data_IF_850666456520
#
_entry.id   IF_850666456520
#
_cell.length_a   1.000
_cell.length_b   1.000
_cell.length_c   1.000
_cell.angle_alpha   90.00
_cell.angle_beta   90.00
_cell.angle_gamma   90.00
#
_symmetry.space_group_name_H-M   'P 1'
#
loop_
_entity.id
_entity.type
_entity.pdbx_description
1 polymer ?
#
# COMPACT_ATOMS: atom_id res chain seq x y z
N UNK A 1 -19.44 18.29 -14.06
CA UNK A 1 -18.04 18.24 -13.19
C UNK A 1 -17.48 16.75 -13.65
N UNK A 2 -16.15 16.93 -14.17
CA UNK A 2 -15.96 15.57 -13.84
C UNK A 2 -14.87 15.05 -12.57
N UNK A 3 -14.88 13.84 -11.91
CA UNK A 3 -14.84 13.49 -10.73
C UNK A 3 -13.09 13.23 -11.09
N UNK A 4 -12.85 13.98 -10.19
CA UNK A 4 -11.47 14.10 -9.50
C UNK A 4 -11.11 13.32 -8.28
N UNK A 5 -10.09 12.10 -8.46
CA UNK A 5 -10.10 11.41 -7.65
C UNK A 5 -9.36 11.53 -6.78
N UNK A 6 -8.29 12.45 -7.30
CA UNK A 6 -6.89 13.11 -5.84
C UNK A 6 -7.64 13.57 -5.10
N UNK A 7 -8.49 14.90 -5.27
CA UNK A 7 -9.13 15.45 -4.22
C UNK A 7 -10.35 14.37 -3.68
N UNK A 8 -10.85 13.66 -4.16
CA UNK A 8 -11.57 12.70 -3.15
C UNK A 8 -11.02 12.25 -1.91
N UNK A 9 -9.48 12.12 -2.63
CA UNK A 9 -9.13 10.98 -1.45
C UNK A 9 -8.31 11.66 -0.23
N UNK A 10 -7.36 12.91 -0.97
CA UNK A 10 -7.51 14.40 0.02
C UNK A 10 -7.99 14.61 0.64
N UNK A 11 -9.59 14.80 0.17
CA UNK A 11 -10.46 14.76 1.17
C UNK A 11 -11.09 13.81 2.65
N UNK A 12 -10.29 12.96 2.28
CA UNK A 12 -10.42 11.80 2.94
C UNK A 12 -9.18 11.36 3.86
N UNK A 13 -8.47 12.45 3.91
CA UNK A 13 -7.17 12.21 4.22
C UNK A 13 -6.41 10.90 4.02
N UNK A 14 -6.59 10.49 2.94
CA UNK A 14 -5.49 9.13 2.61
C UNK A 14 -4.71 9.59 1.79
N UNK A 15 -4.68 10.52 1.24
CA UNK A 15 -3.79 11.73 0.65
C UNK A 15 -3.22 12.59 1.25
N UNK A 16 -1.77 12.63 2.07
CA UNK A 16 -1.14 13.40 2.68
C UNK A 16 -0.31 14.37 1.96
N UNK A 17 -0.12 15.65 2.37
CA UNK A 17 0.76 16.78 1.47
C UNK A 17 2.38 16.53 1.93
N UNK A 18 3.33 16.12 1.59
CA UNK A 18 3.53 16.07 0.13
C UNK A 18 3.19 14.44 -0.58
N UNK A 19 2.75 14.36 -1.35
CA UNK A 19 2.70 13.01 -1.82
C UNK A 19 3.64 13.06 -3.33
N UNK A 20 4.22 11.58 -3.05
CA UNK A 20 5.34 11.22 -4.08
C UNK A 20 4.76 11.35 -5.82
N UNK A 21 4.93 11.96 -6.98
CA UNK A 21 4.18 11.91 -7.79
C UNK A 21 3.83 11.19 -8.59
N UNK A 22 4.61 9.82 -8.68
CA UNK A 22 4.18 8.25 -9.16
C UNK A 22 3.04 8.14 -8.00
N UNK A 23 2.63 8.30 -7.32
CA UNK A 23 1.68 7.98 -6.15
C UNK A 23 0.30 8.56 -6.43
N UNK A 24 0.68 10.05 -7.06
CA UNK A 24 -0.37 11.31 -7.91
C UNK A 24 -1.19 10.48 -9.17
N UNK A 25 0.25 10.09 -9.98
CA UNK A 25 -0.39 9.33 -11.04
C UNK A 25 -1.24 8.01 -10.95
N UNK A 26 -0.36 7.47 -9.91
CA UNK A 26 -1.39 5.63 -9.51
C UNK A 26 -2.86 6.11 -9.76
N UNK A 27 -3.16 7.29 -8.36
CA UNK A 27 -4.37 7.55 -8.04
C UNK A 27 -5.64 8.58 -8.93
N UNK A 28 -4.55 9.24 -10.10
CA UNK A 28 -5.33 9.60 -10.95
C UNK A 28 -5.98 8.78 -11.90
N UNK A 29 -5.48 7.48 -12.21
CA UNK A 29 -6.45 6.47 -12.92
C UNK A 29 -7.66 6.11 -12.33
N UNK A 30 -8.01 5.84 -10.96
CA UNK A 30 -8.96 5.46 -9.93
C UNK A 30 -10.31 5.95 -10.67
N UNK A 31 -11.07 4.75 -10.98
CA UNK A 31 -13.10 5.13 -10.80
C UNK A 31 -13.45 5.92 -9.65
N UNK A 32 -14.50 6.46 -9.81
CA UNK A 32 -15.32 6.68 -8.65
C UNK A 32 -15.60 5.63 -7.44
N UNK A 33 -15.76 4.68 -8.51
CA UNK A 33 -16.10 3.41 -7.44
C UNK A 33 -15.08 2.71 -6.68
N UNK A 34 -13.62 3.02 -7.38
CA UNK A 34 -12.52 2.19 -6.40
C UNK A 34 -11.77 3.41 -5.39
N UNK A 35 -12.46 4.39 -6.12
CA UNK A 35 -12.22 5.87 -4.97
C UNK A 35 -12.99 5.39 -3.89
N UNK A 36 -14.35 5.09 -4.27
CA UNK A 36 -15.06 5.00 -3.15
C UNK A 36 -14.79 3.97 -2.07
N UNK A 37 -14.64 3.01 -2.45
CA UNK A 37 -13.88 1.50 -2.09
C UNK A 37 -13.09 1.90 -0.99
N UNK A 38 -11.80 2.47 -1.49
CA UNK A 38 -10.78 3.14 -0.65
C UNK A 38 -11.34 4.24 0.52
N UNK A 39 -12.19 4.77 0.51
CA UNK A 39 -12.72 5.88 1.73
C UNK A 39 -13.41 4.96 2.80
N UNK A 40 -14.16 4.08 1.84
CA UNK A 40 -14.77 3.34 2.80
C UNK A 40 -13.93 2.56 3.77
N UNK A 41 -13.01 1.89 3.11
CA UNK A 41 -11.74 0.85 3.71
C UNK A 41 -11.18 1.82 4.79
N UNK A 42 -10.87 3.20 4.41
CA UNK A 42 -9.74 3.61 5.32
C UNK A 42 -11.01 4.17 6.40
N UNK A 43 -12.18 4.30 6.45
CA UNK A 43 -13.28 4.62 7.46
C UNK A 43 -13.71 3.20 8.41
N UNK A 44 -13.47 2.17 8.11
CA UNK A 44 -13.65 1.40 8.56
C UNK A 44 -12.52 0.23 9.28
N UNK A 45 -11.43 0.27 8.58
CA UNK A 45 -10.23 -0.28 8.97
C UNK A 45 -10.09 -0.69 10.44
N UNK A 46 -10.40 1.11 11.17
CA UNK A 46 -9.73 1.20 12.60
C UNK A 46 -11.05 0.81 13.42
N UNK A 47 -12.22 0.49 13.19
CA UNK A 47 -12.95 -0.33 13.86
C UNK A 47 -13.22 -1.81 13.52
N UNK A 48 -12.38 -2.06 12.61
CA UNK A 48 -12.52 -4.09 12.25
C UNK A 48 -10.83 -4.35 12.59
N UNK A 49 -9.97 -3.82 12.68
CA UNK A 49 -8.58 -4.41 12.69
C UNK A 49 -7.85 -3.22 13.94
N UNK A 50 -7.94 -2.76 14.68
CA UNK A 50 -7.31 -1.94 15.78
C UNK A 50 -6.24 -2.28 16.12
N UNK A 51 -5.66 -4.02 15.96
CA UNK A 51 -4.31 -4.05 16.37
C UNK A 51 -3.50 -3.75 14.95
N UNK A 52 -4.34 -3.44 13.90
CA UNK A 52 -3.44 -3.52 12.75
C UNK A 52 -2.77 -1.98 12.86
N UNK A 53 -3.88 -1.16 12.52
CA UNK A 53 -3.44 0.18 13.44
C UNK A 53 -2.30 0.31 14.21
N UNK A 54 -2.90 0.16 15.21
CA UNK A 54 -1.91 0.56 16.42
C UNK A 54 -0.33 -0.09 16.07
N UNK A 55 -0.29 -1.21 15.21
CA UNK A 55 1.36 -1.41 14.67
C UNK A 55 1.61 -0.68 13.36
N UNK A 56 0.78 -0.12 12.70
CA UNK A 56 1.04 0.51 11.04
C UNK A 56 1.47 1.54 11.75
N UNK A 57 0.84 2.59 12.74
CA UNK A 57 1.64 3.75 13.46
C UNK A 57 3.04 3.78 14.15
N UNK A 58 3.94 2.27 14.39
CA UNK A 58 4.64 2.48 14.78
C UNK A 58 5.98 1.42 13.67
N UNK A 59 5.38 1.08 12.81
CA UNK A 59 5.55 0.25 11.30
C UNK A 59 6.57 1.35 10.38
N UNK A 60 7.62 1.59 11.11
CA UNK A 60 8.97 2.02 9.89
C UNK A 60 8.85 0.91 8.97
N UNK A 61 8.49 0.42 7.83
CA UNK A 61 8.63 -0.73 7.28
C UNK A 61 10.52 -0.90 7.05
N UNK A 62 10.76 -1.48 8.05
CA UNK A 62 11.99 -1.61 8.23
C UNK A 62 12.12 -2.95 7.08
N UNK A 63 13.43 -2.99 6.64
CA UNK A 63 14.02 -4.24 5.71
C UNK A 63 13.97 -5.54 6.69
N UNK A 64 13.49 -6.44 6.39
CA UNK A 64 13.68 -7.86 6.88
C UNK A 64 14.97 -8.20 7.91
N UNK A 65 14.62 -8.60 9.18
CA UNK A 65 15.75 -8.32 9.74
C UNK A 65 17.12 -9.01 9.51
N UNK A 66 16.68 -10.33 8.21
CA UNK A 66 17.59 -11.04 8.08
C UNK A 66 18.44 -10.38 6.54
N UNK A 67 18.09 -9.21 6.29
CA UNK A 67 18.60 -8.32 5.68
C UNK A 67 20.01 -8.40 6.47
N UNK A 68 20.11 -7.62 7.67
CA UNK A 68 21.15 -7.41 8.67
C UNK A 68 22.05 -8.08 8.35
N UNK A 69 22.00 -9.54 8.30
CA UNK A 69 23.18 -10.59 8.35
C UNK A 69 23.67 -11.22 6.97
N UNK A 70 23.56 -9.86 5.91
CA UNK A 70 23.97 -9.90 4.56
C UNK A 70 23.11 -10.94 3.52
N UNK A 71 22.06 -10.90 3.86
CA UNK A 71 21.29 -11.92 3.26
C UNK A 71 20.54 -11.07 2.44
N UNK A 72 20.54 -11.28 0.79
CA UNK A 72 19.49 -10.50 0.08
C UNK A 72 18.15 -10.84 0.19
N UNK A 73 16.96 -9.77 0.64
CA UNK A 73 15.85 -10.76 1.16
C UNK A 73 15.32 -10.64 -0.27
N UNK A 74 15.73 -10.70 -1.09
CA UNK A 74 14.96 -11.39 -2.73
C UNK A 74 15.42 -13.35 -2.50
N UNK A 75 16.31 -13.94 -1.84
CA UNK A 75 16.53 -15.20 -1.16
C UNK A 75 15.83 -15.65 -0.47
N UNK A 76 15.15 -14.84 0.20
CA UNK A 76 14.25 -15.38 1.71
C UNK A 76 12.82 -15.12 1.56
N UNK A 77 12.46 -14.05 0.23
CA UNK A 77 10.95 -14.33 -0.14
C UNK A 77 10.63 -15.22 -1.08
N UNK A 78 10.46 -17.13 0.24
CA UNK A 78 9.87 -17.86 -0.55
C UNK A 78 8.30 -17.32 -1.07
N UNK A 79 8.36 -16.50 -1.51
CA UNK A 79 6.98 -15.20 -1.85
C UNK A 79 6.90 -16.09 -3.48
N UNK A 80 7.99 -16.33 -4.05
CA UNK A 80 8.32 -17.07 -5.78
C UNK A 80 7.87 -18.56 -5.31
N UNK A 81 7.60 -18.66 -4.50
CA UNK A 81 7.70 -20.73 -4.56
C UNK A 81 6.22 -20.92 -4.15
N UNK A 82 5.43 -19.47 -3.39
CA UNK A 82 3.60 -19.55 -2.66
C UNK A 82 3.12 -18.88 -3.74
N UNK A 83 3.67 -17.59 -4.39
CA UNK A 83 2.70 -17.03 -5.33
C UNK A 83 2.80 -17.27 -6.47
N UNK A 84 3.60 -18.34 -7.29
CA UNK A 84 3.00 -19.35 -8.13
C UNK A 84 3.86 -18.64 -9.43
N UNK A 85 4.53 -17.12 -8.94
CA UNK A 85 5.25 -16.25 -10.42
C UNK A 85 6.97 -17.24 -10.55
N UNK A 86 7.18 -18.37 -10.36
CA UNK A 86 8.30 -19.05 -10.51
C UNK A 86 8.36 -19.32 -12.38
N UNK A 87 8.42 -18.38 -12.94
CA UNK A 87 9.01 -18.29 -14.13
C UNK A 87 10.34 -18.21 -13.92
N UNK A 88 11.27 -18.95 -13.69
CA UNK A 88 12.77 -18.72 -13.88
C UNK A 88 12.75 -18.91 -15.51
N UNK A 89 13.37 -17.95 -16.26
CA UNK A 89 13.92 -18.14 -17.47
C UNK A 89 15.45 -17.89 -17.24
N UNK A 90 16.16 -19.42 -17.25
CA UNK A 90 17.83 -19.27 -17.46
C UNK A 90 18.36 -18.23 -19.03
#
# INVERSE_FOLDING_TARGET
MAFDPKEALRAAGILGDPVAPALEEAFASLSEEETNLLITLNSRAPAVVPEVLAHMASAQWDAPEATQHGFEAAMLCACGLWSGSGNAQN
#
